data_IF_436210089560
#
_entry.id   IF_436210089560
#
_cell.length_a   1.000
_cell.length_b   1.000
_cell.length_c   1.000
_cell.angle_alpha   90.00
_cell.angle_beta   90.00
_cell.angle_gamma   90.00
#
_symmetry.space_group_name_H-M   'P 1'
#
loop_
_entity.id
_entity.type
_entity.pdbx_description
1 polymer ?
#
# COMPACT_ATOMS: atom_id res chain seq x y z
N UNK A 1 -6.97 -6.84 20.73
CA UNK A 1 -5.60 -6.66 20.39
C UNK A 1 -5.05 -7.20 19.70
N UNK A 2 -4.92 -7.81 19.26
CA UNK A 2 -4.45 -8.72 17.59
C UNK A 2 -4.61 -7.86 16.58
N UNK A 3 -6.26 -7.74 16.17
CA UNK A 3 -6.56 -6.68 14.77
C UNK A 3 -6.29 -5.02 14.88
N UNK A 4 -5.86 -4.38 16.30
CA UNK A 4 -5.31 -2.80 16.16
C UNK A 4 -4.16 -2.64 16.16
N UNK A 5 -3.21 -3.92 16.41
CA UNK A 5 -1.90 -4.17 16.06
C UNK A 5 -1.55 -3.95 14.19
N UNK A 6 -2.64 -4.32 13.56
CA UNK A 6 -2.69 -5.02 11.93
C UNK A 6 -3.09 -3.76 11.60
N UNK A 7 -4.57 -2.95 11.85
CA UNK A 7 -4.69 -1.87 11.58
C UNK A 7 -3.65 -1.10 11.61
N UNK A 8 -2.84 -0.45 12.51
CA UNK A 8 -1.40 0.20 12.97
C UNK A 8 -0.78 0.21 11.73
N UNK A 9 -0.21 -1.11 11.91
CA UNK A 9 0.48 -1.33 10.00
C UNK A 9 0.41 -1.16 9.10
N UNK A 10 -0.99 -1.26 8.77
CA UNK A 10 -1.52 -0.93 7.17
C UNK A 10 -1.53 0.18 7.21
N UNK A 11 -1.84 1.16 8.41
CA UNK A 11 -2.08 3.05 8.40
C UNK A 11 -0.57 3.17 8.38
N UNK A 12 0.19 2.53 8.92
CA UNK A 12 1.66 3.02 8.35
C UNK A 12 2.70 2.51 6.95
N UNK A 13 2.30 1.36 6.58
CA UNK A 13 2.43 1.04 5.23
C UNK A 13 1.36 1.79 3.96
N UNK A 14 0.53 1.98 4.38
CA UNK A 14 -0.12 3.43 3.67
C UNK A 14 0.26 4.97 3.51
N UNK A 15 1.02 5.38 4.98
CA UNK A 15 1.69 6.33 4.93
C UNK A 15 3.03 6.15 4.19
N UNK A 16 3.56 5.21 4.42
CA UNK A 16 4.90 5.03 3.44
C UNK A 16 4.71 5.08 2.22
N UNK A 17 4.08 4.37 1.83
CA UNK A 17 3.33 4.53 -0.04
C UNK A 17 2.74 6.13 -0.20
N UNK A 18 2.30 6.36 0.81
CA UNK A 18 2.03 8.20 0.11
C UNK A 18 3.19 8.48 0.56
N UNK A 19 3.86 8.71 0.85
CA UNK A 19 5.30 9.32 1.51
C UNK A 19 6.49 9.04 0.33
N UNK A 20 6.61 7.70 -0.09
CA UNK A 20 6.92 7.39 -1.48
C UNK A 20 6.44 7.93 -2.73
N UNK A 21 5.03 7.78 -2.66
CA UNK A 21 4.91 8.66 -3.81
C UNK A 21 4.93 9.98 -3.96
N UNK A 22 4.85 10.99 -2.88
CA UNK A 22 5.26 12.52 -2.98
C UNK A 22 6.69 12.34 -3.02
N UNK A 23 7.55 11.19 -2.14
CA UNK A 23 8.87 11.83 -3.40
C UNK A 23 9.20 11.77 -4.50
N UNK A 24 8.48 9.98 -5.06
CA UNK A 24 8.99 9.98 -6.33
C UNK A 24 8.07 11.68 -7.38
N UNK A 25 7.28 11.79 -6.66
CA UNK A 25 6.94 13.02 -7.57
C UNK A 25 7.40 14.45 -7.61
N UNK A 26 7.71 15.00 -6.34
CA UNK A 26 9.22 16.19 -6.17
C UNK A 26 10.37 15.58 -7.00
N UNK A 27 11.00 14.49 -7.06
CA UNK A 27 11.78 13.73 -7.31
C UNK A 27 11.96 14.03 -9.33
N UNK A 28 10.65 13.72 -9.70
CA UNK A 28 10.33 13.71 -10.79
C UNK A 28 10.01 14.85 -11.68
N UNK A 29 9.65 15.87 -10.81
CA UNK A 29 9.31 17.30 -11.04
C UNK A 29 10.51 18.26 -11.03
N UNK A 30 11.27 18.00 -10.49
CA UNK A 30 12.82 18.46 -10.11
C UNK A 30 13.42 18.34 -11.15
N UNK A 31 13.10 16.92 -12.06
CA UNK A 31 14.08 16.28 -13.63
C UNK A 31 13.63 17.25 -14.30
N UNK A 32 12.31 16.86 -14.14
CA UNK A 32 11.83 17.26 -15.66
C UNK A 32 12.05 18.81 -15.98
N UNK A 33 12.04 19.32 -14.68
CA UNK A 33 11.77 21.12 -15.00
C UNK A 33 11.14 21.59 -15.70
N UNK A 34 11.15 22.30 -16.96
CA UNK A 34 10.18 23.28 -17.60
C UNK A 34 9.39 22.33 -18.58
N UNK A 35 10.15 20.91 -18.23
CA UNK A 35 9.21 20.63 -19.38
C UNK A 35 7.92 19.42 -18.99
N UNK A 36 7.82 19.51 -17.65
CA UNK A 36 7.08 18.32 -17.08
C UNK A 36 6.12 19.02 -15.73
N UNK A 37 4.67 18.95 -16.36
CA UNK A 37 3.61 19.67 -15.11
C UNK A 37 3.93 18.81 -13.65
N UNK A 38 3.37 19.60 -12.90
CA UNK A 38 3.17 18.33 -11.44
C UNK A 38 2.13 17.10 -11.45
N UNK A 39 1.41 17.06 -12.66
CA UNK A 39 0.34 16.05 -12.67
C UNK A 39 1.32 15.19 -14.13
N UNK A 40 2.16 15.64 -14.59
CA UNK A 40 3.10 14.25 -15.67
C UNK A 40 4.11 13.80 -14.70
N UNK A 41 4.73 14.09 -13.38
CA UNK A 41 5.27 13.82 -13.01
C UNK A 41 4.83 13.27 -11.51
N UNK A 42 3.51 12.89 -11.28
CA UNK A 42 2.53 12.73 -10.28
C UNK A 42 2.40 11.30 -11.01
N UNK A 43 1.78 11.51 -12.31
CA UNK A 43 1.48 10.24 -13.36
C UNK A 43 2.42 9.37 -13.77
N UNK A 44 3.92 9.80 -13.70
CA UNK A 44 5.25 8.93 -13.52
C UNK A 44 5.64 8.47 -12.70
N UNK A 45 5.40 8.67 -11.39
CA UNK A 45 5.70 8.14 -9.83
C UNK A 45 4.14 6.93 -10.08
N UNK A 46 3.01 7.15 -10.05
CA UNK A 46 2.08 6.13 -10.28
C UNK A 46 2.66 5.03 -10.86
N UNK A 47 2.21 5.05 -12.58
CA UNK A 47 2.42 3.94 -13.51
C UNK A 47 4.30 3.10 -13.18
N UNK A 48 4.95 4.14 -12.29
CA UNK A 48 6.21 3.13 -12.06
C UNK A 48 6.37 2.60 -11.23
N UNK A 49 5.67 3.24 -9.57
CA UNK A 49 5.02 2.45 -8.18
C UNK A 49 4.14 1.07 -8.86
N UNK A 50 3.28 1.34 -9.80
CA UNK A 50 2.34 0.49 -10.32
C UNK A 50 2.92 -0.70 -10.70
N UNK A 51 4.09 -0.72 -11.01
CA UNK A 51 4.78 -1.58 -12.39
C UNK A 51 3.90 -1.26 -13.56
N UNK A 52 2.86 -0.88 -14.07
CA UNK A 52 2.32 -0.60 -15.31
C UNK A 52 3.58 0.08 -16.38
N UNK A 53 4.15 0.80 -15.83
CA UNK A 53 5.79 1.16 -17.21
C UNK A 53 5.50 1.76 -17.97
N UNK A 54 4.44 2.66 -18.24
CA UNK A 54 3.80 3.02 -20.14
C UNK A 54 5.34 3.60 -20.66
N UNK A 55 6.49 3.99 -20.12
CA UNK A 55 7.31 4.49 -20.46
C UNK A 55 7.95 6.06 -19.98
N UNK A 56 8.78 7.09 -19.94
CA UNK A 56 9.04 7.88 -19.53
C UNK A 56 8.39 8.98 -19.91
N UNK A 57 7.47 9.74 -18.99
CA UNK A 57 7.02 10.41 -19.47
C UNK A 57 8.12 11.64 -18.94
N UNK A 58 8.41 12.06 -18.07
CA UNK A 58 9.13 12.81 -17.52
C UNK A 58 10.92 12.22 -17.83
N UNK A 59 11.80 13.46 -18.70
CA UNK A 59 12.91 12.90 -19.20
C UNK A 59 13.75 12.37 -18.48
N UNK A 60 14.75 11.34 -18.68
CA UNK A 60 15.53 10.92 -17.52
C UNK A 60 16.90 11.20 -18.43
N UNK A 61 17.49 12.58 -18.65
CA UNK A 61 18.70 12.70 -19.44
C UNK A 61 19.83 11.77 -18.73
N UNK A 62 20.47 12.00 -17.53
CA UNK A 62 21.55 11.57 -16.41
C UNK A 62 21.16 10.28 -16.08
N UNK A 63 22.67 9.79 -15.97
CA UNK A 63 23.03 8.13 -15.05
C UNK A 63 22.04 8.64 -13.73
N UNK A 64 22.05 9.56 -13.04
CA UNK A 64 21.57 9.51 -11.55
C UNK A 64 20.18 9.91 -11.75
N UNK A 65 18.84 10.05 -12.83
CA UNK A 65 18.01 10.21 -13.03
C UNK A 65 17.04 8.93 -13.20
N UNK A 66 18.28 8.22 -13.70
CA UNK A 66 17.49 6.62 -14.15
C UNK A 66 17.67 6.10 -12.57
N UNK A 67 18.93 6.37 -11.98
CA UNK A 67 19.69 5.31 -10.69
C UNK A 67 18.11 5.64 -10.03
N UNK A 68 17.61 7.11 -9.97
CA UNK A 68 16.45 7.22 -8.81
C UNK A 68 15.07 6.58 -9.38
N UNK A 69 15.03 6.68 -10.63
CA UNK A 69 13.20 6.26 -11.04
C UNK A 69 13.86 4.61 -10.95
N UNK A 70 14.53 4.33 -10.68
CA UNK A 70 14.89 2.98 -10.25
C UNK A 70 14.57 2.38 -9.16
N UNK A 71 15.18 3.35 -8.24
CA UNK A 71 14.94 3.27 -6.47
C UNK A 71 13.44 3.43 -6.17
N UNK A 72 13.18 4.53 -6.89
CA UNK A 72 11.55 4.70 -6.24
C UNK A 72 10.91 3.59 -7.08
N UNK A 73 11.09 2.68 -8.32
CA UNK A 73 10.72 1.43 -8.50
C UNK A 73 10.79 0.51 -7.54
N UNK A 74 11.72 0.09 -7.17
CA UNK A 74 11.74 -0.98 -6.26
C UNK A 74 11.20 -0.75 -4.73
N UNK A 75 11.73 0.28 -4.31
CA UNK A 75 11.19 0.98 -2.76
C UNK A 75 10.14 0.77 -2.87
N UNK A 76 8.84 1.79 -4.08
CA UNK A 76 7.45 1.62 -4.28
C UNK A 76 7.40 0.39 -4.39
N UNK A 77 7.21 -0.70 -5.27
CA UNK A 77 6.91 -2.19 -5.36
C UNK A 77 6.95 -2.56 -3.86
N UNK A 78 8.27 -2.98 -3.47
CA UNK A 78 8.21 -3.36 -2.43
C UNK A 78 6.99 -3.05 -0.99
N UNK A 79 7.18 -1.50 -0.95
CA UNK A 79 6.24 -0.82 -0.33
C UNK A 79 4.34 -1.47 -0.78
N UNK A 80 4.13 -0.83 -1.84
CA UNK A 80 2.35 -1.26 -1.96
C UNK A 80 2.42 -2.98 -2.29
N UNK A 81 3.18 -3.72 -2.29
CA UNK A 81 3.32 -5.66 -1.79
C UNK A 81 3.22 -5.65 0.02
N UNK A 82 3.79 -4.93 0.54
CA UNK A 82 3.77 -5.10 1.74
C UNK A 82 2.73 -4.37 2.43
N UNK A 83 1.70 -3.74 1.85
CA UNK A 83 0.79 -3.17 2.20
C UNK A 83 -0.18 -4.24 1.52
N UNK A 84 -0.83 -4.89 0.14
CA UNK A 84 -1.37 -5.51 0.13
C UNK A 84 -1.31 -7.05 1.07
N UNK A 85 -0.28 -7.27 1.17
CA UNK A 85 -0.16 -8.41 1.99
C UNK A 85 -0.37 -8.20 3.39
N UNK A 86 -0.42 -7.36 4.21
CA UNK A 86 -0.87 -6.61 5.41
C UNK A 86 -2.63 -6.50 5.86
N UNK A 87 -2.87 -5.98 4.26
CA UNK A 87 -4.80 -6.15 3.65
C UNK A 87 -5.32 -7.61 3.93
N UNK A 88 -4.35 -8.61 3.15
CA UNK A 88 -4.60 -9.71 3.12
C UNK A 88 -4.33 -10.35 4.24
N UNK A 89 -3.82 -10.17 5.23
CA UNK A 89 -3.89 -10.66 6.53
C UNK A 89 -5.05 -10.15 7.56
N UNK A 90 -5.50 -8.78 7.14
CA UNK A 90 -6.34 -8.23 7.71
C UNK A 90 -7.79 -9.08 7.33
N UNK A 91 -8.12 -9.39 6.21
CA UNK A 91 -9.38 -9.54 5.76
C UNK A 91 -9.76 -11.31 6.47
N UNK A 92 -7.84 -11.85 6.07
CA UNK A 92 -8.07 -13.24 6.67
C UNK A 92 -8.56 -13.15 8.09
N UNK A 93 -7.82 -12.47 8.94
CA UNK A 93 -7.96 -11.89 10.70
C UNK A 93 -9.98 -11.55 10.69
N UNK A 94 -10.34 -10.75 9.93
CA UNK A 94 -11.65 -10.09 9.78
C UNK A 94 -12.96 -11.57 9.87
N UNK A 95 -12.52 -12.12 9.11
CA UNK A 95 -13.51 -13.13 8.84
C UNK A 95 -13.25 -14.94 9.71
N UNK A 96 -11.92 -14.90 10.38
CA UNK A 96 -11.76 -15.39 11.19
C UNK A 96 -12.40 -15.52 12.79
N UNK A 97 -12.56 -14.13 12.87
CA UNK A 97 -13.24 -13.55 14.31
C UNK A 97 -14.39 -13.32 13.91
N UNK A 98 -15.10 -13.01 13.35
CA UNK A 98 -16.72 -13.26 12.73
C UNK A 98 -17.28 -14.47 13.00
N UNK A 99 -16.47 -15.45 12.24
CA UNK A 99 -16.62 -16.96 12.45
C UNK A 99 -16.84 -17.47 13.82
N UNK A 100 -15.36 -17.48 14.19
CA UNK A 100 -14.99 -18.12 16.21
C UNK A 100 -16.72 -17.01 17.10
N UNK A 101 -16.99 -16.13 16.90
CA UNK A 101 -17.39 -15.34 17.42
C UNK A 101 -19.24 -15.53 17.69
N UNK A 102 -19.54 -16.05 16.20
CA UNK A 102 -20.72 -16.89 16.44
C UNK A 102 -21.07 -17.50 16.24
N UNK A 103 -19.79 -18.69 16.43
CA UNK A 103 -20.02 -20.77 16.94
C UNK A 103 -19.94 -20.12 18.51
N UNK A 104 -18.96 -18.95 19.49
CA UNK A 104 -19.12 -19.22 20.75
C UNK A 104 -20.60 -18.34 21.09
N UNK A 105 -21.27 -17.74 20.53
CA UNK A 105 -22.75 -17.34 20.83
C UNK A 105 -23.69 -18.33 20.46
N UNK A 106 -23.53 -19.12 19.80
CA UNK A 106 -24.69 -20.60 19.67
C UNK A 106 -24.33 -21.36 20.96
N UNK A 107 -23.20 -21.79 21.14
CA UNK A 107 -22.38 -22.59 22.31
C UNK A 107 -23.27 -22.23 23.34
N UNK A 108 -23.36 -20.94 23.84
CA UNK A 108 -23.91 -20.28 24.64
C UNK A 108 -25.39 -20.35 24.60
N UNK A 109 -26.46 -19.85 23.12
CA UNK A 109 -27.09 -20.43 23.54
C UNK A 109 -27.92 -21.87 23.78
N UNK A 110 -26.86 -22.64 22.95
CA UNK A 110 -27.29 -24.53 23.08
C UNK A 110 -27.18 -24.26 24.70
N UNK A 111 -26.32 -24.16 26.06
CA UNK A 111 -26.07 -23.94 27.01
C UNK A 111 -27.41 -23.74 27.94
N UNK A 112 -27.98 -22.19 27.81
CA UNK A 112 -29.02 -22.00 27.92
C UNK A 112 -30.66 -23.16 27.85
N UNK A 113 -30.67 -23.73 26.72
CA UNK A 113 -31.58 -24.73 25.85
C UNK A 113 -31.56 -25.33 27.13
N UNK A 114 -30.54 -26.34 27.54
CA UNK A 114 -30.43 -27.79 27.96
C UNK A 114 -30.98 -27.41 29.58
N UNK A 115 -31.62 -26.12 30.40
CA UNK A 115 -31.61 -26.23 31.66
C UNK A 115 -33.20 -25.77 31.62
N UNK A 116 -33.85 -26.36 30.89
CA UNK A 116 -35.43 -26.18 30.64
C UNK A 116 -36.15 -27.76 30.15
#
# INVERSE_FOLDING_TARGET
MQLQRIVIRIVWAALVVLMLVGIGTVGFYNIGGDHSDWSDALYMTLITISTVGYGEIVPLPTLADRVFAGFVAVSGLGALTFLFTSLSVFFLEKDLDHSLRRRRMEKRIQKLRQHF
#
